data_IF_344777331984
#
_entry.id   IF_344777331984
#
_cell.length_a   1.000
_cell.length_b   1.000
_cell.length_c   1.000
_cell.angle_alpha   90.00
_cell.angle_beta   90.00
_cell.angle_gamma   90.00
#
_symmetry.space_group_name_H-M   'P 1'
#
loop_
_entity.id
_entity.type
_entity.pdbx_description
1 polymer ?
#
# COMPACT_ATOMS: atom_id res chain seq x y z
N UNK A 1 27.51 -14.64 -5.07
CA UNK A 1 26.55 -14.75 -4.45
C UNK A 1 25.76 -14.91 -2.81
N UNK A 2 26.29 -15.88 -2.69
CA UNK A 2 26.09 -15.90 -0.87
C UNK A 2 26.14 -14.42 -0.71
N UNK A 3 27.31 -13.92 -0.56
CA UNK A 3 27.64 -12.50 0.35
C UNK A 3 26.55 -11.55 -0.15
N UNK A 4 26.03 -11.78 -1.69
CA UNK A 4 25.19 -10.45 -2.20
C UNK A 4 23.91 -10.91 -1.59
N UNK A 5 23.37 -12.41 -1.38
CA UNK A 5 22.31 -12.21 -0.55
C UNK A 5 21.87 -12.30 0.71
N UNK A 6 23.37 -12.65 1.79
CA UNK A 6 23.37 -12.02 2.56
C UNK A 6 23.41 -10.48 3.09
N UNK A 7 23.86 -9.74 1.94
CA UNK A 7 24.08 -8.12 2.03
C UNK A 7 22.70 -7.71 1.55
N UNK A 8 21.75 -8.41 0.59
CA UNK A 8 20.01 -8.38 0.40
C UNK A 8 19.59 -8.37 1.72
N UNK A 9 19.42 -9.59 2.40
CA UNK A 9 18.84 -10.09 3.72
C UNK A 9 19.71 -9.37 4.47
N UNK A 10 20.63 -8.63 5.16
CA UNK A 10 20.71 -7.29 5.83
C UNK A 10 19.99 -6.43 6.08
N UNK A 11 19.11 -6.17 4.71
CA UNK A 11 18.33 -4.66 4.37
C UNK A 11 18.87 -3.94 4.10
N UNK A 12 20.40 -3.95 3.49
CA UNK A 12 20.88 -2.80 3.15
C UNK A 12 20.73 -2.37 1.94
N UNK A 13 19.78 -3.05 0.89
CA UNK A 13 19.73 -3.26 -0.52
C UNK A 13 18.29 -2.45 -1.03
N UNK A 14 18.76 -1.41 -1.24
CA UNK A 14 17.89 0.20 -2.04
C UNK A 14 17.82 -0.37 -3.80
N UNK A 15 17.09 -0.48 -4.93
CA UNK A 15 17.12 -0.71 -5.92
C UNK A 15 18.43 0.05 -6.77
N UNK A 16 18.55 0.52 -6.39
CA UNK A 16 19.79 1.61 -6.81
C UNK A 16 21.34 0.96 -6.15
N UNK A 17 21.55 0.09 -5.52
CA UNK A 17 22.72 -0.08 -4.52
C UNK A 17 22.71 -1.50 -4.89
N UNK A 18 21.69 -2.01 -5.37
CA UNK A 18 21.72 -3.53 -6.75
C UNK A 18 23.09 -3.56 -7.49
N UNK A 19 23.31 -3.95 -7.60
CA UNK A 19 24.40 -4.59 -8.77
C UNK A 19 23.11 -5.65 -9.62
N UNK A 20 22.73 -5.44 -10.47
CA UNK A 20 21.77 -6.57 -11.70
C UNK A 20 22.69 -7.92 -11.59
N UNK A 21 21.80 -8.82 -11.31
CA UNK A 21 22.63 -10.12 -11.30
C UNK A 21 22.90 -10.61 -12.13
N UNK A 22 22.31 -10.58 -13.52
CA UNK A 22 22.88 -10.63 -14.49
C UNK A 22 24.33 -10.48 -14.51
N UNK A 23 25.03 -9.78 -13.83
CA UNK A 23 26.60 -9.58 -14.07
C UNK A 23 27.09 -10.21 -13.07
N UNK A 24 26.36 -11.33 -12.31
CA UNK A 24 27.30 -11.33 -11.13
C UNK A 24 27.62 -12.87 -11.34
N UNK A 25 28.12 -13.72 -13.04
CA UNK A 25 28.98 -14.33 -13.57
C UNK A 25 28.91 -16.04 -13.62
N UNK A 26 27.27 -15.75 -13.87
CA UNK A 26 26.88 -17.22 -13.96
C UNK A 26 26.27 -17.62 -14.91
N UNK A 27 26.29 -18.46 -15.85
CA UNK A 27 25.63 -19.26 -17.40
C UNK A 27 24.43 -19.25 -16.82
N UNK A 28 23.67 -18.59 -16.84
CA UNK A 28 21.93 -18.56 -17.09
C UNK A 28 21.09 -18.63 -15.77
N UNK A 29 21.27 -17.40 -15.17
CA UNK A 29 19.50 -17.68 -14.21
C UNK A 29 18.20 -17.88 -14.39
N UNK A 30 18.79 -18.26 -15.66
CA UNK A 30 16.86 -18.65 -16.56
C UNK A 30 16.40 -20.06 -15.30
N UNK A 31 17.17 -21.06 -14.25
CA UNK A 31 16.86 -21.73 -13.64
C UNK A 31 15.97 -21.55 -12.50
N UNK A 32 16.56 -20.21 -12.13
CA UNK A 32 15.77 -19.69 -10.80
C UNK A 32 14.25 -18.85 -11.40
N UNK A 33 14.48 -18.42 -12.31
CA UNK A 33 13.20 -18.03 -13.31
C UNK A 33 12.34 -19.27 -13.59
N UNK A 34 12.68 -20.34 -13.73
CA UNK A 34 12.14 -21.40 -14.21
C UNK A 34 11.83 -22.02 -13.00
N UNK A 35 12.52 -21.84 -11.75
CA UNK A 35 11.46 -22.23 -10.40
C UNK A 35 10.94 -22.05 -10.06
N UNK A 36 10.71 -20.54 -10.00
CA UNK A 36 9.52 -19.30 -9.44
C UNK A 36 8.76 -20.04 -10.21
N UNK A 37 8.14 -20.06 -11.43
CA UNK A 37 7.01 -20.52 -12.44
C UNK A 37 6.78 -21.79 -11.55
N UNK A 38 7.49 -22.81 -10.96
CA UNK A 38 6.64 -23.70 -10.13
C UNK A 38 6.45 -23.47 -8.91
N UNK A 39 6.06 -22.12 -8.39
CA UNK A 39 5.15 -21.52 -7.31
C UNK A 39 3.73 -21.75 -7.99
N UNK A 40 3.36 -21.19 -8.91
CA UNK A 40 1.83 -21.58 -9.54
C UNK A 40 1.08 -22.84 -9.75
N UNK A 41 -0.10 -23.13 -9.86
CA UNK A 41 -0.94 -24.11 -9.79
C UNK A 41 -0.40 -25.69 -8.72
N UNK A 42 -0.17 -26.65 -9.61
CA UNK A 42 0.51 -28.15 -8.69
C UNK A 42 1.93 -27.98 -8.64
N UNK A 43 2.29 -27.17 -8.99
CA UNK A 43 4.11 -26.88 -9.25
C UNK A 43 4.97 -26.94 -7.96
N UNK A 44 5.80 -27.48 -7.41
CA UNK A 44 6.50 -27.81 -6.65
C UNK A 44 7.25 -26.65 -5.35
N UNK A 45 6.50 -25.63 -5.98
CA UNK A 45 6.91 -24.60 -4.61
C UNK A 45 5.63 -24.09 -4.30
N UNK A 46 4.56 -24.35 -4.81
CA UNK A 46 3.09 -23.91 -4.72
C UNK A 46 2.59 -23.39 -3.50
N UNK A 47 3.51 -24.65 -2.22
CA UNK A 47 3.51 -24.11 -0.64
C UNK A 47 4.00 -22.76 -0.71
N UNK A 48 5.32 -22.67 -0.95
CA UNK A 48 5.70 -21.42 -0.53
C UNK A 48 4.91 -20.37 -0.81
N UNK A 49 3.77 -20.56 -2.14
CA UNK A 49 3.21 -19.10 -2.42
C UNK A 49 2.14 -18.96 -1.44
N UNK A 50 1.61 -20.14 -1.55
CA UNK A 50 0.32 -19.84 -0.61
C UNK A 50 0.85 -19.63 0.91
N UNK A 51 1.82 -20.14 1.68
CA UNK A 51 2.77 -19.43 2.72
C UNK A 51 3.17 -17.80 2.88
N UNK A 52 3.21 -17.28 1.75
CA UNK A 52 3.94 -15.78 1.79
C UNK A 52 2.12 -14.93 1.40
N UNK A 53 1.13 -15.50 0.21
CA UNK A 53 0.24 -15.13 0.12
C UNK A 53 -0.81 -15.02 1.95
N UNK A 54 -0.59 -16.38 2.52
CA UNK A 54 -1.40 -16.05 3.52
C UNK A 54 -0.90 -15.09 4.84
N UNK A 55 0.69 -15.43 4.99
CA UNK A 55 1.43 -14.26 5.78
C UNK A 55 1.04 -12.79 5.69
N UNK A 56 0.36 -12.47 4.86
CA UNK A 56 0.29 -10.85 3.94
C UNK A 56 -1.50 -10.48 4.81
N UNK A 57 -2.14 -11.73 5.46
CA UNK A 57 -3.51 -11.56 6.23
C UNK A 57 -4.55 -10.36 5.12
N UNK A 58 -4.77 -11.46 4.08
CA UNK A 58 -5.49 -10.87 2.76
C UNK A 58 -5.40 -9.17 2.46
N UNK A 59 -4.27 -8.87 2.79
CA UNK A 59 -3.91 -7.09 2.40
C UNK A 59 -2.93 -7.51 1.55
N UNK A 60 -2.85 -6.80 0.47
CA UNK A 60 -1.87 -6.73 -0.43
C UNK A 60 -0.36 -5.74 0.36
N UNK A 61 0.69 -5.84 0.29
CA UNK A 61 1.93 -5.26 1.06
C UNK A 61 2.26 -3.79 0.29
N UNK A 62 1.86 -3.39 -0.65
CA UNK A 62 2.62 -2.27 -1.54
C UNK A 62 1.18 -1.19 -1.48
N UNK A 63 -0.09 -1.74 -1.19
CA UNK A 63 -1.43 -0.16 -1.02
C UNK A 63 -2.22 -0.67 0.32
N UNK A 64 -1.79 -1.88 0.91
CA UNK A 64 -2.69 -2.47 2.15
C UNK A 64 -4.18 -2.24 2.01
N UNK A 65 -4.64 -1.81 0.81
CA UNK A 65 -6.06 -2.47 0.32
C UNK A 65 -6.64 -3.46 0.14
N UNK A 66 -6.31 -3.77 -1.12
CA UNK A 66 -6.64 -4.95 -1.73
C UNK A 66 -6.28 -6.38 -1.50
N UNK A 67 -6.52 -7.48 -1.42
CA UNK A 67 -6.25 -8.98 -1.42
C UNK A 67 -5.00 -9.00 -2.21
N UNK A 68 -4.26 -9.84 -1.91
CA UNK A 68 -3.20 -9.98 -3.10
C UNK A 68 -3.78 -11.36 -3.74
N UNK A 69 -3.05 -11.49 -4.59
CA UNK A 69 -3.42 -12.35 -6.22
C UNK A 69 -1.94 -12.93 -6.27
N UNK A 70 -0.78 -12.23 -6.49
CA UNK A 70 0.57 -12.46 -6.89
C UNK A 70 1.09 -12.59 -5.99
N UNK A 71 2.47 -12.84 -6.33
CA UNK A 71 3.84 -12.47 -5.50
C UNK A 71 4.67 -11.84 -6.65
N UNK A 72 4.48 -10.56 -6.28
CA UNK A 72 5.50 -9.84 -6.84
C UNK A 72 7.03 -9.86 -6.68
N UNK A 73 7.87 -9.17 -7.14
CA UNK A 73 9.14 -9.19 -7.06
C UNK A 73 9.36 -8.15 -6.64
N UNK A 74 9.94 -7.50 -5.78
CA UNK A 74 10.34 -6.33 -5.42
C UNK A 74 11.24 -5.47 -5.96
N UNK A 75 12.64 -6.16 -6.09
CA UNK A 75 14.17 -6.31 -7.78
C UNK A 75 13.29 -7.24 -8.48
N UNK A 76 13.13 -6.02 -9.76
CA UNK A 76 12.36 -7.31 -10.56
C UNK A 76 12.56 -8.06 -11.28
N UNK A 77 12.61 -9.14 -11.46
CA UNK A 77 13.20 -10.54 -11.99
C UNK A 77 13.96 -10.23 -13.37
N UNK A 78 13.78 -9.19 -14.44
CA UNK A 78 14.15 -8.47 -15.73
C UNK A 78 15.43 -8.39 -14.94
N UNK A 79 15.99 -7.55 -14.32
CA UNK A 79 17.60 -6.98 -13.87
C UNK A 79 17.67 -7.91 -13.15
N UNK A 80 17.10 -8.82 -12.07
CA UNK A 80 17.51 -9.67 -10.83
C UNK A 80 17.00 -11.01 -10.84
N UNK A 81 17.37 -11.59 -11.79
CA UNK A 81 17.04 -13.34 -11.85
C UNK A 81 17.46 -14.37 -10.69
N UNK A 82 18.36 -14.11 -10.57
CA UNK A 82 19.14 -14.79 -9.09
C UNK A 82 18.21 -14.63 -7.73
N UNK A 83 17.62 -13.14 -8.18
CA UNK A 83 16.52 -13.30 -6.32
C UNK A 83 14.82 -13.72 -6.60
N UNK A 84 14.83 -14.66 -7.99
CA UNK A 84 13.66 -14.87 -8.89
C UNK A 84 12.69 -15.85 -7.23
N UNK A 85 13.38 -16.43 -6.61
CA UNK A 85 12.77 -17.51 -5.63
C UNK A 85 12.95 -16.90 -4.05
N UNK A 86 13.51 -16.18 -4.11
CA UNK A 86 14.16 -15.35 -3.05
C UNK A 86 12.60 -14.49 -1.87
N UNK A 87 12.58 -15.67 -0.76
CA UNK A 87 11.38 -14.64 -0.20
C UNK A 87 11.55 -13.60 0.08
N UNK A 88 12.38 -12.86 0.48
CA UNK A 88 12.78 -11.55 0.94
C UNK A 88 12.64 -10.56 -0.16
N UNK A 89 12.62 -11.28 -1.94
CA UNK A 89 12.01 -10.32 -2.77
C UNK A 89 10.68 -10.74 -2.95
N UNK A 90 10.19 -11.78 -2.95
CA UNK A 90 8.73 -11.80 -3.27
C UNK A 90 7.37 -11.36 -2.02
N UNK A 91 6.83 -10.76 -2.90
CA UNK A 91 6.07 -9.92 -2.07
C UNK A 91 4.97 -10.15 -2.11
N UNK A 92 3.72 -10.15 -1.21
CA UNK A 92 2.49 -10.50 -1.83
C UNK A 92 2.13 -9.50 -2.57
N UNK A 93 0.87 -9.15 -3.32
CA UNK A 93 0.40 -8.18 -3.76
C UNK A 93 -0.58 -8.28 -4.82
N UNK A 94 -1.57 -7.16 -4.62
CA UNK A 94 -2.50 -7.14 -5.69
C UNK A 94 -2.40 -7.34 -7.01
N UNK A 95 -2.94 -7.49 -8.41
CA UNK A 95 -2.55 -7.81 -9.66
C UNK A 95 -3.03 -6.66 -9.96
N UNK A 96 -3.34 -5.51 -9.26
CA UNK A 96 -2.89 -4.11 -9.94
C UNK A 96 -1.69 -3.45 -9.55
N UNK A 97 -1.68 -3.62 -7.96
CA UNK A 97 -0.41 -2.89 -7.87
C UNK A 97 1.01 -3.49 -8.47
N UNK A 98 0.70 -4.90 -8.41
CA UNK A 98 1.92 -5.64 -9.52
C UNK A 98 2.25 -5.10 -10.80
N UNK A 99 0.81 -5.28 -11.45
CA UNK A 99 1.33 -5.23 -12.96
C UNK A 99 1.54 -3.28 -12.89
N UNK A 100 1.14 -2.42 -12.51
CA UNK A 100 1.49 -0.97 -12.17
C UNK A 100 3.29 -1.02 -11.78
N UNK A 101 3.63 -1.40 -10.45
CA UNK A 101 4.97 -1.74 -10.52
C UNK A 101 5.58 -2.37 -11.43
N UNK A 102 5.34 -3.22 -12.19
CA UNK A 102 6.05 -4.13 -13.36
C UNK A 102 7.53 -3.99 -13.17
N UNK A 103 8.24 -3.71 -13.88
CA UNK A 103 9.76 -3.76 -13.35
C UNK A 103 10.32 -2.52 -13.62
N UNK A 104 10.27 -1.32 -12.59
CA UNK A 104 10.71 -0.49 -12.20
C UNK A 104 11.67 -0.42 -11.55
N UNK A 105 12.53 0.18 -11.36
CA UNK A 105 13.73 0.22 -10.67
C UNK A 105 14.68 1.13 -10.70
N UNK A 106 13.89 2.42 -10.20
CA UNK A 106 14.79 3.60 -10.01
C UNK A 106 16.12 4.09 -9.63
N UNK A 107 16.74 4.61 -10.28
CA UNK A 107 18.18 5.02 -9.58
C UNK A 107 17.95 6.12 -8.89
N UNK A 108 17.01 6.31 -8.63
CA UNK A 108 17.01 7.90 -7.91
C UNK A 108 16.20 7.17 -6.15
N UNK A 109 17.15 7.42 -5.12
CA UNK A 109 16.76 7.08 -4.08
C UNK A 109 15.57 7.51 -3.52
N UNK A 110 15.13 8.63 -3.84
CA UNK A 110 13.37 9.16 -3.40
C UNK A 110 12.31 8.73 -4.51
N UNK A 111 12.54 8.05 -5.68
CA UNK A 111 11.69 7.62 -6.25
C UNK A 111 11.80 6.12 -5.76
N UNK A 112 11.11 5.26 -5.23
CA UNK A 112 11.63 4.03 -4.59
C UNK A 112 10.54 3.54 -4.19
N UNK A 113 10.11 2.20 -4.36
CA UNK A 113 8.81 1.55 -3.41
C UNK A 113 9.49 1.40 -2.13
N UNK A 114 8.96 1.38 -0.94
CA UNK A 114 8.52 1.11 0.30
C UNK A 114 8.76 -0.35 0.25
N UNK A 115 10.35 -0.82 0.73
CA UNK A 115 10.10 -2.18 0.94
C UNK A 115 9.47 -2.69 2.29
N UNK A 116 8.81 -4.04 1.76
CA UNK A 116 7.58 -4.01 2.93
C UNK A 116 8.03 -4.81 3.96
N UNK A 117 9.28 -5.46 3.97
CA UNK A 117 10.32 -6.43 5.06
C UNK A 117 11.58 -5.05 5.87
N UNK A 118 11.77 -4.35 4.91
CA UNK A 118 12.94 -3.73 5.44
C UNK A 118 12.70 -2.37 6.03
N UNK A 119 11.75 -1.22 5.62
CA UNK A 119 11.37 -0.46 5.57
C UNK A 119 10.04 -0.37 6.70
N UNK A 120 11.25 0.86 7.87
CA UNK A 120 10.78 1.11 9.40
C UNK A 120 9.65 2.04 8.75
N UNK A 121 8.09 1.68 8.52
CA UNK A 121 7.50 2.64 8.34
C UNK A 121 6.49 2.91 9.99
N UNK A 122 6.42 4.21 10.53
CA UNK A 122 6.10 4.63 12.21
C UNK A 122 4.51 4.27 11.92
N UNK A 123 3.95 3.25 12.83
CA UNK A 123 2.63 3.15 13.05
C UNK A 123 1.70 4.02 13.93
N UNK A 124 2.42 4.69 14.02
CA UNK A 124 2.26 5.65 15.40
C UNK A 124 1.23 7.06 14.95
N UNK A 125 2.27 7.05 14.27
CA UNK A 125 2.06 8.68 13.14
C UNK A 125 0.47 8.47 11.98
N UNK A 126 0.84 9.39 11.43
CA UNK A 126 -0.92 9.96 10.39
C UNK A 126 0.24 10.91 9.28
N UNK A 127 0.42 10.33 7.93
CA UNK A 127 1.00 10.84 6.80
C UNK A 127 0.08 10.55 5.75
N UNK A 128 -0.85 9.80 5.96
CA UNK A 128 -1.81 9.74 4.73
C UNK A 128 -2.91 10.55 5.15
N UNK A 129 -3.34 11.39 4.14
CA UNK A 129 -4.55 12.36 4.94
C UNK A 129 -5.32 12.50 3.25
N UNK A 130 -6.75 12.40 3.61
CA UNK A 130 -7.86 12.76 2.35
C UNK A 130 -8.68 13.55 2.71
N UNK A 131 -8.89 14.63 1.68
CA UNK A 131 -9.71 15.12 1.65
C UNK A 131 -11.29 14.83 0.58
N UNK A 132 -12.29 14.79 1.77
CA UNK A 132 -13.20 13.97 1.16
C UNK A 132 -13.95 14.60 0.14
N UNK A 133 -14.22 16.37 0.41
CA UNK A 133 -15.15 16.89 -0.86
C UNK A 133 -14.35 17.45 -1.37
N UNK A 134 -14.78 18.39 -3.10
CA UNK A 134 -14.96 19.24 -3.96
C UNK A 134 -15.96 19.81 -4.47
N UNK A 135 -16.11 21.03 -3.82
CA UNK A 135 -17.27 21.75 -4.04
C UNK A 135 -18.74 21.77 -3.82
N UNK A 136 -18.25 20.92 -2.38
CA UNK A 136 -19.58 19.98 -1.39
C UNK A 136 -19.72 18.66 -2.42
N UNK A 137 -19.33 18.02 -3.72
CA UNK A 137 -19.48 16.97 -4.20
C UNK A 137 -18.30 15.57 -3.51
N UNK A 138 -18.62 14.60 -3.38
CA UNK A 138 -17.89 13.64 -2.20
C UNK A 138 -16.58 13.17 -3.69
N UNK A 139 -15.43 13.63 -3.51
CA UNK A 139 -14.83 13.68 -4.19
C UNK A 139 -13.39 13.83 -3.67
N UNK A 140 -12.99 12.27 -3.12
CA UNK A 140 -11.81 11.91 -2.09
C UNK A 140 -10.44 12.50 -3.09
N UNK A 141 -9.42 13.41 -2.64
CA UNK A 141 -7.98 13.32 -2.70
C UNK A 141 -7.05 12.95 -1.73
N UNK A 142 -6.40 11.98 -1.80
CA UNK A 142 -5.20 11.78 -1.30
C UNK A 142 -3.77 11.91 -1.06
N UNK A 143 -2.75 12.65 -0.56
CA UNK A 143 -1.91 12.77 -0.31
C UNK A 143 -1.02 12.15 0.52
N UNK A 144 0.18 11.69 0.34
CA UNK A 144 1.21 11.52 1.82
C UNK A 144 1.74 13.32 1.75
N UNK A 145 1.83 13.65 3.57
CA UNK A 145 2.19 15.02 4.23
C UNK A 145 2.82 14.64 5.24
N UNK A 146 3.84 15.48 5.25
CA UNK A 146 5.05 15.21 6.59
C UNK A 146 4.82 15.33 7.85
N UNK A 147 5.08 14.42 8.55
CA UNK A 147 4.44 13.76 10.16
C UNK A 147 5.92 13.30 10.42
N UNK A 148 6.75 14.18 11.31
CA UNK A 148 7.73 13.59 11.94
C UNK A 148 7.22 12.80 13.16
N UNK A 149 8.41 11.35 13.42
CA UNK A 149 9.69 11.62 13.30
C UNK A 149 9.43 10.68 11.44
N UNK A 150 8.46 10.58 10.79
CA UNK A 150 8.80 10.01 9.34
C UNK A 150 9.85 11.04 8.76
N UNK A 151 10.92 10.24 8.02
CA UNK A 151 12.03 11.63 7.74
C UNK A 151 11.46 11.50 5.78
N UNK A 152 12.10 12.65 5.81
CA UNK A 152 11.93 13.35 3.98
C UNK A 152 12.15 12.40 2.85
N UNK A 153 12.56 11.36 3.19
CA UNK A 153 13.44 10.02 2.52
C UNK A 153 12.05 8.90 2.24
N UNK A 154 11.68 8.46 3.22
CA UNK A 154 10.63 7.93 3.62
C UNK A 154 9.32 8.62 2.92
N UNK A 155 8.89 9.74 3.54
CA UNK A 155 7.92 10.77 2.97
C UNK A 155 8.07 10.66 1.14
N UNK A 156 9.07 11.14 1.23
CA UNK A 156 9.36 11.09 -0.53
C UNK A 156 8.68 10.01 -1.19
N UNK A 157 9.36 8.52 -0.69
CA UNK A 157 9.05 7.56 -1.92
C UNK A 157 7.88 6.88 -1.22
N UNK A 158 7.25 7.39 -0.41
CA UNK A 158 5.88 7.02 0.13
C UNK A 158 4.83 7.89 -0.83
N UNK A 159 5.26 8.91 -0.94
CA UNK A 159 4.62 9.94 -2.28
C UNK A 159 4.76 9.48 -3.46
N UNK A 160 6.19 9.07 -3.88
CA UNK A 160 6.09 8.57 -5.23
C UNK A 160 5.25 7.30 -5.15
N UNK A 161 4.82 6.25 -4.68
CA UNK A 161 4.77 4.69 -4.73
C UNK A 161 3.17 4.69 -4.57
N UNK A 162 2.43 6.31 -3.79
CA UNK A 162 1.42 6.45 -4.30
C UNK A 162 0.71 6.60 -5.33
N UNK A 163 1.97 7.64 -6.01
CA UNK A 163 1.60 8.28 -7.16
C UNK A 163 2.13 7.58 -8.70
N UNK A 164 3.31 6.04 -8.41
CA UNK A 164 3.11 5.45 -9.36
C UNK A 164 2.45 4.13 -9.42
N UNK A 165 1.50 3.96 -8.30
CA UNK A 165 0.77 2.96 -7.83
C UNK A 165 -0.22 2.90 -8.32
N UNK A 166 -0.79 4.30 -8.65
CA UNK A 166 -1.87 5.18 -8.59
C UNK A 166 -2.93 5.12 -7.62
N UNK A 167 -2.41 4.94 -6.74
CA UNK A 167 -3.28 4.40 -5.07
C UNK A 167 -3.98 5.48 -4.59
N UNK A 168 -4.02 7.00 -5.09
CA UNK A 168 -4.56 8.31 -4.70
C UNK A 168 -5.98 8.38 -5.31
N UNK A 169 -6.02 7.44 -7.06
CA UNK A 169 -7.28 7.06 -7.58
C UNK A 169 -8.15 5.92 -6.93
N UNK A 170 -7.29 4.97 -6.95
CA UNK A 170 -8.31 3.86 -6.16
C UNK A 170 -8.43 4.24 -4.80
N UNK A 171 -7.91 4.44 -4.00
CA UNK A 171 -8.59 5.05 -2.52
C UNK A 171 -9.62 6.12 -2.83
N UNK A 172 -9.87 6.96 -3.85
CA UNK A 172 -10.85 7.45 -3.99
C UNK A 172 -12.32 6.94 -4.43
N UNK A 173 -12.04 5.57 -5.49
CA UNK A 173 -13.01 4.92 -6.01
C UNK A 173 -13.38 3.70 -4.68
N UNK A 174 -12.45 3.93 -3.53
CA UNK A 174 -13.00 2.90 -2.32
C UNK A 174 -13.61 3.63 -1.32
N UNK A 175 -13.19 4.73 -1.54
CA UNK A 175 -14.35 5.87 -0.46
C UNK A 175 -15.49 6.40 -1.23
N UNK A 176 -15.39 6.36 -2.52
CA UNK A 176 -16.58 7.09 -2.81
C UNK A 176 -17.77 5.44 -2.97
N UNK A 177 -17.25 4.53 -3.00
CA UNK A 177 -18.08 3.47 -2.56
C UNK A 177 -18.54 3.03 -1.16
N UNK A 178 -17.52 3.13 0.28
CA UNK A 178 -18.12 3.46 1.25
C UNK A 178 -19.13 4.22 1.52
N UNK A 179 -18.54 5.75 1.05
CA UNK A 179 -19.43 6.56 1.20
C UNK A 179 -21.01 6.77 1.40
N UNK A 180 -21.12 5.98 -0.15
CA UNK A 180 -22.00 5.61 -0.69
C UNK A 180 -23.15 4.78 -0.06
N UNK A 181 -22.37 3.16 0.32
CA UNK A 181 -23.04 2.81 1.37
C UNK A 181 -23.26 2.89 3.18
N UNK A 182 -22.60 4.15 3.25
CA UNK A 182 -23.05 4.32 4.17
C UNK A 182 -23.99 5.45 4.60
N UNK A 183 -23.82 6.25 3.24
CA UNK A 183 -25.13 7.78 2.86
C UNK A 183 -26.03 7.84 4.05
N UNK A 184 -27.07 6.99 3.89
CA UNK A 184 -28.01 6.40 4.54
C UNK A 184 -27.95 6.31 6.19
N UNK A 185 -27.22 5.21 6.27
CA UNK A 185 -27.02 5.84 7.67
C UNK A 185 -26.66 7.07 8.77
N UNK A 186 -25.84 7.73 7.84
CA UNK A 186 -24.86 8.64 8.31
C UNK A 186 -26.30 10.00 8.41
N UNK A 187 -26.79 10.56 6.99
CA UNK A 187 -28.14 10.99 7.20
C UNK A 187 -29.19 10.61 8.12
N UNK A 188 -29.47 9.69 8.38
CA UNK A 188 -30.12 9.40 9.34
C UNK A 188 -29.70 9.99 10.92
N UNK A 189 -28.66 9.58 11.20
CA UNK A 189 -27.79 10.14 12.39
C UNK A 189 -27.17 11.71 12.21
N UNK A 190 -27.15 12.47 10.82
CA UNK A 190 -26.91 14.25 10.57
C UNK A 190 -28.77 14.65 11.22
N UNK A 191 -29.46 14.35 10.65
CA UNK A 191 -31.06 14.60 11.03
C UNK A 191 -31.57 14.29 12.40
N UNK A 192 -30.89 14.02 12.95
CA UNK A 192 -30.42 14.03 14.61
C UNK A 192 -29.78 14.93 15.40
N UNK A 193 -28.94 15.48 14.75
CA UNK A 193 -28.04 16.14 15.15
C UNK A 193 -26.29 16.01 14.49
N UNK A 194 -25.26 16.74 14.66
CA UNK A 194 -24.11 16.15 14.41
C UNK A 194 -23.10 15.62 15.42
N UNK A 195 -23.21 15.80 16.73
CA UNK A 195 -22.75 14.70 18.20
C UNK A 195 -22.88 13.47 17.53
N UNK A 196 -24.31 12.82 16.79
CA UNK A 196 -24.75 11.39 16.85
C UNK A 196 -23.88 11.27 16.02
N UNK A 197 -23.90 11.67 14.68
CA UNK A 197 -22.48 11.66 13.49
C UNK A 197 -21.31 11.27 13.69
N UNK A 198 -20.71 12.47 14.04
CA UNK A 198 -19.76 12.13 14.80
C UNK A 198 -19.03 11.12 15.49
N UNK A 199 -20.02 11.33 16.93
CA UNK A 199 -19.56 9.78 17.42
C UNK A 199 -19.29 8.74 16.73
N UNK A 200 -20.39 8.50 15.80
CA UNK A 200 -20.50 7.37 14.71
C UNK A 200 -19.10 7.00 13.95
N UNK A 201 -18.51 8.34 13.23
CA UNK A 201 -17.85 8.60 12.77
C UNK A 201 -16.47 7.84 13.60
N UNK A 202 -16.44 8.50 14.68
CA UNK A 202 -15.06 8.62 15.39
C UNK A 202 -14.68 7.09 15.95
N UNK A 203 -15.96 6.39 16.50
CA UNK A 203 -16.24 5.07 16.73
C UNK A 203 -15.63 4.38 15.44
N UNK A 204 -16.14 4.61 14.22
CA UNK A 204 -15.91 3.57 13.27
C UNK A 204 -14.17 4.07 12.58
N UNK A 205 -13.47 5.30 12.73
CA UNK A 205 -12.34 5.81 13.05
C UNK A 205 -11.54 4.55 13.68
N UNK A 206 -11.87 4.23 14.96
CA UNK A 206 -10.78 3.98 16.31
C UNK A 206 -11.38 2.53 15.89
N UNK A 207 -11.96 2.03 15.47
CA UNK A 207 -12.13 0.40 14.62
C UNK A 207 -11.16 0.50 13.97
N UNK A 208 -11.41 1.41 12.96
CA UNK A 208 -10.06 0.59 11.59
C UNK A 208 -8.84 0.99 12.11
N UNK A 209 -8.40 2.02 12.72
CA UNK A 209 -7.20 2.73 13.02
C UNK A 209 -6.87 1.59 14.48
N UNK A 210 -6.93 1.11 15.16
CA UNK A 210 -6.94 -0.39 16.05
C UNK A 210 -6.77 -1.60 15.19
N UNK A 211 -7.44 -1.70 14.51
CA UNK A 211 -7.18 -3.40 13.46
C UNK A 211 -6.15 -3.15 12.11
N UNK A 212 -6.22 -1.90 11.14
CA UNK A 212 -5.41 -1.80 10.29
C UNK A 212 -4.81 -0.65 10.80
N UNK A 213 -4.30 -0.55 11.40
CA UNK A 213 -3.53 1.26 11.15
C UNK A 213 -4.28 2.35 10.82
N UNK A 214 -3.23 3.26 11.21
CA UNK A 214 -3.55 4.88 11.05
C UNK A 214 -3.40 5.58 9.56
N UNK A 215 -3.06 4.53 8.49
CA UNK A 215 -2.34 5.48 7.09
C UNK A 215 -3.00 3.94 5.98
N UNK A 216 -3.97 3.82 6.25
CA UNK A 216 -4.89 3.22 5.15
C UNK A 216 -6.11 4.36 4.61
N UNK A 217 -6.64 4.04 3.95
CA UNK A 217 -7.49 4.69 2.71
C UNK A 217 -8.33 5.09 3.68
N UNK A 218 -9.36 4.23 4.42
CA UNK A 218 -10.42 4.25 5.42
C UNK A 218 -10.06 4.93 6.36
N UNK A 219 -8.95 4.91 6.98
CA UNK A 219 -8.75 5.87 8.66
C UNK A 219 -8.39 7.00 8.13
N UNK A 220 -7.82 7.47 6.80
CA UNK A 220 -7.61 9.22 6.13
C UNK A 220 -8.80 9.58 5.34
N UNK A 221 -9.46 8.82 5.23
CA UNK A 221 -11.15 8.96 5.10
C UNK A 221 -11.63 9.86 6.14
N UNK A 222 -12.00 9.15 7.05
CA UNK A 222 -12.60 9.40 8.08
C UNK A 222 -11.75 9.84 8.97
N UNK A 223 -11.18 10.43 9.07
CA UNK A 223 -9.97 11.58 9.46
C UNK A 223 -10.41 13.03 8.93
N UNK A 224 -10.34 12.71 7.48
CA UNK A 224 -10.88 14.03 6.34
C UNK A 224 -12.27 14.55 7.01
N UNK A 225 -13.40 13.26 7.08
CA UNK A 225 -14.36 13.50 7.04
C UNK A 225 -14.93 14.70 8.38
N UNK A 226 -14.46 14.09 9.46
CA UNK A 226 -14.32 14.73 10.98
C UNK A 226 -13.98 16.01 10.83
N UNK A 227 -12.66 16.62 10.62
CA UNK A 227 -12.21 17.43 10.12
C UNK A 227 -12.71 18.86 8.53
N UNK A 228 -13.47 18.12 8.62
CA UNK A 228 -13.77 18.80 7.27
C UNK A 228 -15.41 19.87 7.88
N UNK A 229 -15.17 21.17 7.77
CA UNK A 229 -15.89 22.16 8.79
C UNK A 229 -16.88 22.12 7.68
N UNK A 230 -17.38 22.50 6.92
CA UNK A 230 -18.70 22.19 6.09
C UNK A 230 -19.45 21.44 6.36
N UNK A 231 -18.92 19.92 6.41
CA UNK A 231 -19.46 18.74 6.63
C UNK A 231 -19.40 18.72 8.17
N UNK A 232 -19.24 19.35 9.29
CA UNK A 232 -19.52 19.16 10.29
C UNK A 232 -20.96 20.32 10.63
N UNK A 233 -20.78 21.85 9.85
CA UNK A 233 -21.69 22.58 9.91
C UNK A 233 -23.01 22.42 9.25
N UNK A 234 -22.85 21.51 8.22
CA UNK A 234 -24.47 21.01 7.01
C UNK A 234 -23.93 19.88 6.71
N UNK A 235 -23.91 18.64 7.50
CA UNK A 235 -23.95 17.32 6.55
C UNK A 235 -24.90 17.22 5.71
N UNK A 236 -26.32 17.20 6.00
CA UNK A 236 -27.22 17.47 5.00
C UNK A 236 -27.00 18.00 3.29
N UNK A 237 -25.94 18.80 3.64
CA UNK A 237 -25.50 19.05 2.20
C UNK A 237 -24.88 18.38 0.75
N UNK A 238 -23.94 17.58 2.08
CA UNK A 238 -23.23 16.45 1.63
C UNK A 238 -23.80 15.04 1.52
N UNK A 239 -25.10 14.93 2.05
CA UNK A 239 -25.45 13.66 2.33
C UNK A 239 -26.80 13.45 1.18
N UNK A 240 -27.12 14.58 0.54
CA UNK A 240 -28.24 14.46 0.28
C UNK A 240 -28.24 14.14 -1.54
#
# INVERSE_FOLDING_TARGET
MAQLFDDYSAGAWRPHLAEPSRAWGEPDAGWLEALFNQTQGDGVLAELRGALLAAAERRCLLCSAAAPSALDHFLPRTHHPALSILHLNLVAACELCNRRKGASCEADPQRQFVHPYFDRVPRDHVFLEAEPFAQDAISPLYRIVASPPVDMDLTSRLAWQLSELRLDAFYADEAIHYFREQKASWRSLADLGWPLLEGALERDLDSVESFSGKNTWKAAFLRGLLSHEGFAADPGRFLA
#
